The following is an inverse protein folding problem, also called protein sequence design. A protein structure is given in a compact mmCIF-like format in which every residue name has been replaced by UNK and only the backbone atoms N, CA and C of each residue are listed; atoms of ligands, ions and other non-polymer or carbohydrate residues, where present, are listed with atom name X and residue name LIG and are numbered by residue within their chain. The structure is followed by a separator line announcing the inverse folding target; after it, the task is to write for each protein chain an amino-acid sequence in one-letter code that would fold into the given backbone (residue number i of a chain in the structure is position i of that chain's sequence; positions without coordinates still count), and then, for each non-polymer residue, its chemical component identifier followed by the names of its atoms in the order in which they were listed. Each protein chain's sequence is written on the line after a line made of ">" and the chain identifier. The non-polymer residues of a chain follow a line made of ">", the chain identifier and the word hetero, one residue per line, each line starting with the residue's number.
data_IF_783949613295
#
_entry.id   IF_783949613295
#
_cell.length_a   1.000
_cell.length_b   1.000
_cell.length_c   1.000
_cell.angle_alpha   90.00
_cell.angle_beta   90.00
_cell.angle_gamma   90.00
#
_symmetry.space_group_name_H-M   'P 1'
#
loop_
_entity.id
_entity.type
_entity.pdbx_description
1 polymer ?
#
# COMPACT_ATOMS: atom_id res chain seq x y z
N UNK A 1 6.72 8.29 -11.41
CA UNK A 1 5.27 7.83 -12.45
C UNK A 1 4.36 7.69 -11.34
N UNK A 2 2.90 8.49 -11.39
CA UNK A 2 2.06 9.07 -11.18
C UNK A 2 1.47 7.85 -11.21
N UNK A 3 1.13 6.61 -9.92
CA UNK A 3 0.20 5.95 -9.21
C UNK A 3 -1.03 6.17 -9.07
N UNK A 4 -1.82 6.47 -9.92
CA UNK A 4 -3.20 7.07 -10.09
C UNK A 4 -3.66 5.77 -9.37
N UNK A 5 -4.56 6.07 -8.07
CA UNK A 5 -5.38 5.03 -7.39
C UNK A 5 -5.73 5.70 -5.68
N UNK A 6 -5.99 4.92 -4.91
CA UNK A 6 -6.98 5.19 -3.44
C UNK A 6 -5.63 5.79 -2.23
N UNK A 7 -4.42 5.16 -2.75
CA UNK A 7 -3.20 5.47 -1.65
C UNK A 7 -2.82 7.02 -2.20
N UNK A 8 -1.71 7.20 -1.24
CA UNK A 8 -1.00 8.18 -1.33
C UNK A 8 0.54 7.86 -0.57
N UNK A 9 1.25 7.83 -1.51
CA UNK A 9 2.38 6.84 -0.91
C UNK A 9 3.76 7.66 -0.73
N UNK A 10 4.16 7.83 0.55
CA UNK A 10 5.58 8.46 0.73
C UNK A 10 6.87 7.65 1.37
N UNK A 11 8.21 7.83 0.63
CA UNK A 11 9.28 7.04 1.57
C UNK A 11 9.48 8.09 2.77
N UNK A 12 9.64 7.47 3.68
CA UNK A 12 10.67 8.87 4.65
C UNK A 12 11.49 7.73 5.03
N UNK A 13 12.95 8.71 5.62
CA UNK A 13 13.84 8.18 6.77
C UNK A 13 13.99 8.35 8.03
N UNK A 14 13.27 7.75 8.49
CA UNK A 14 12.97 7.27 10.10
C UNK A 14 14.41 8.21 10.76
N UNK A 15 14.64 9.74 10.77
CA UNK A 15 15.81 9.80 11.60
C UNK A 15 16.53 9.38 12.96
N UNK A 16 15.94 8.86 13.78
CA UNK A 16 15.75 7.76 15.15
C UNK A 16 16.41 6.43 14.88
N UNK A 17 15.78 5.86 13.86
CA UNK A 17 16.54 4.36 13.45
C UNK A 17 17.18 4.62 12.65
N UNK A 18 17.28 5.42 11.16
CA UNK A 18 17.94 4.87 10.08
C UNK A 18 17.40 4.32 9.28
N UNK A 19 16.07 4.05 9.87
CA UNK A 19 15.14 2.98 8.72
C UNK A 19 14.33 3.72 7.84
N UNK A 20 14.26 3.19 6.51
CA UNK A 20 12.95 3.71 5.67
C UNK A 20 11.76 3.56 5.70
N UNK A 21 11.09 4.00 5.37
CA UNK A 21 9.53 4.16 5.99
C UNK A 21 8.73 3.96 4.68
N UNK A 22 7.46 3.23 4.80
CA UNK A 22 6.82 3.50 3.74
C UNK A 22 5.27 4.41 4.53
N UNK A 23 5.07 5.54 4.29
CA UNK A 23 3.79 5.85 4.78
C UNK A 23 2.69 5.94 3.54
N UNK A 24 1.55 4.95 4.21
CA UNK A 24 0.64 4.99 3.21
C UNK A 24 -0.71 5.76 3.86
N UNK A 25 -1.51 6.86 3.27
CA UNK A 25 -2.57 7.31 3.53
C UNK A 25 -3.25 6.93 2.22
N UNK A 26 -4.82 6.92 2.63
CA UNK A 26 -6.02 6.42 2.01
C UNK A 26 -6.57 8.41 1.30
N UNK A 27 -6.47 8.17 -0.25
CA UNK A 27 -7.11 9.67 -0.64
C UNK A 27 -8.54 9.63 0.03
N UNK A 28 -8.46 11.11 0.36
CA UNK A 28 -10.05 12.13 1.25
C UNK A 28 -10.89 11.33 0.22
N UNK A 29 -10.76 11.65 -1.13
CA UNK A 29 -12.35 11.21 -2.27
C UNK A 29 -12.62 9.77 -1.71
N UNK A 30 -11.45 8.63 -1.34
CA UNK A 30 -11.43 7.63 -1.36
C UNK A 30 -12.29 6.81 -0.65
N UNK A 31 -11.91 7.80 1.28
CA UNK A 31 -12.47 7.74 2.41
C UNK A 31 -14.08 8.26 2.45
N UNK A 32 -14.32 8.95 1.32
CA UNK A 32 -15.92 9.52 1.39
C UNK A 32 -16.71 8.59 0.83
N UNK A 33 -16.09 7.54 0.31
CA UNK A 33 -17.01 6.08 -0.21
C UNK A 33 -17.80 5.57 0.67
N UNK A 34 -18.87 4.69 0.40
CA UNK A 34 -19.12 3.54 1.23
C UNK A 34 -18.13 2.86 0.91
N UNK A 35 -18.30 1.28 1.80
CA UNK A 35 -17.64 0.42 2.18
C UNK A 35 -17.50 -0.40 0.71
N UNK A 36 -18.24 -0.40 0.24
CA UNK A 36 -18.87 -1.66 -0.57
C UNK A 36 -18.12 -0.90 -2.32
N UNK A 37 -17.71 0.24 -2.10
CA UNK A 37 -17.06 0.95 -3.57
C UNK A 37 -15.87 0.67 -3.69
N UNK A 38 -15.68 1.27 -1.84
CA UNK A 38 -14.30 1.37 -1.58
C UNK A 38 -13.50 -0.30 -1.92
N UNK A 39 -13.85 -0.77 -1.53
CA UNK A 39 -13.85 -2.40 -2.04
C UNK A 39 -13.56 -2.88 -3.28
N UNK A 40 -14.37 -2.37 -4.00
CA UNK A 40 -14.51 -2.66 -5.68
C UNK A 40 -13.14 -1.70 -6.21
N UNK A 41 -13.07 -0.58 -5.83
CA UNK A 41 -11.90 0.48 -6.41
C UNK A 41 -10.72 0.05 -5.50
N UNK A 42 -10.78 -0.75 -4.44
CA UNK A 42 -9.08 -1.07 -4.33
C UNK A 42 -9.07 -2.24 -4.90
N UNK A 43 -9.93 -3.74 -5.14
CA UNK A 43 -9.63 -4.56 -5.97
C UNK A 43 -9.09 -4.26 -7.28
N UNK A 44 -9.58 -3.21 -8.09
CA UNK A 44 -9.43 -2.61 -9.35
C UNK A 44 -8.38 -1.91 -9.39
N UNK A 45 -7.69 -1.02 -8.35
CA UNK A 45 -6.17 -0.57 -8.49
C UNK A 45 -4.93 -2.09 -8.22
N UNK A 46 -5.46 -2.99 -7.18
CA UNK A 46 -4.79 -4.17 -7.14
C UNK A 46 -4.57 -4.69 -8.78
N UNK A 47 -5.45 -4.69 -9.53
CA UNK A 47 -5.89 -5.94 -10.46
C UNK A 47 -4.86 -4.80 -11.44
N UNK A 48 -5.00 -3.70 -11.58
CA UNK A 48 -4.48 -2.39 -12.52
C UNK A 48 -2.25 -2.78 -12.24
N UNK A 49 -2.77 -2.35 -10.92
CA UNK A 49 -0.77 -2.78 -10.13
C UNK A 49 0.07 -3.40 -10.95
N UNK A 50 -1.30 -5.28 -10.57
CA UNK A 50 -0.38 -6.03 -11.41
C UNK A 50 -0.08 -6.46 -12.50
N UNK A 51 -0.67 -5.54 -13.50
CA UNK A 51 -0.87 -5.43 -15.29
C UNK A 51 0.65 -4.29 -15.39
N UNK A 52 0.54 -3.45 -14.48
CA UNK A 52 1.76 -2.58 -14.73
C UNK A 52 2.61 -2.84 -14.97
N UNK A 53 3.04 -3.82 -13.22
CA UNK A 53 4.34 -4.81 -12.94
C UNK A 53 4.91 -5.31 -13.97
N UNK A 54 3.73 -5.95 -15.09
CA UNK A 54 4.06 -7.01 -16.16
C UNK A 54 4.61 -6.32 -17.22
N UNK A 55 4.66 -4.87 -17.00
CA UNK A 55 5.19 -4.62 -18.52
C UNK A 55 6.41 -4.08 -18.18
N UNK A 56 6.76 -3.66 -16.16
CA UNK A 56 7.69 -2.72 -15.97
C UNK A 56 9.04 -4.16 -16.10
N UNK A 57 10.25 -3.65 -16.38
CA UNK A 57 11.52 -4.89 -16.96
C UNK A 57 11.92 -5.14 -15.12
N UNK A 58 12.67 -6.45 -15.16
CA UNK A 58 13.39 -6.71 -13.92
C UNK A 58 14.36 -5.21 -13.09
N UNK A 59 13.31 -5.03 -11.64
CA UNK A 59 14.58 -3.93 -11.11
C UNK A 59 13.88 -3.53 -10.50
N UNK A 60 15.31 -2.29 -9.23
CA UNK A 60 14.47 -1.54 -8.45
C UNK A 60 12.75 -1.19 -8.49
N UNK A 61 12.54 -0.13 -9.91
CA UNK A 61 11.01 0.68 -10.15
C UNK A 61 10.26 -0.87 -10.04
N UNK A 62 10.20 -2.15 -10.80
CA UNK A 62 9.36 -3.25 -10.73
C UNK A 62 9.45 -4.05 -9.21
N UNK A 63 10.25 -3.73 -8.40
CA UNK A 63 10.57 -4.49 -6.81
C UNK A 63 9.65 -3.25 -6.56
N UNK A 64 9.83 -1.65 -5.64
CA UNK A 64 9.11 -1.11 -5.69
C UNK A 64 7.46 -1.27 -5.61
N UNK A 65 7.04 -1.25 -6.97
CA UNK A 65 5.78 -1.46 -7.54
C UNK A 65 5.17 -3.47 -6.89
N UNK A 66 5.90 -4.29 -6.92
CA UNK A 66 5.78 -5.21 -6.34
C UNK A 66 5.27 -5.34 -4.74
N UNK A 67 6.41 -4.29 -4.37
CA UNK A 67 5.98 -4.16 -2.87
C UNK A 67 4.46 -3.22 -2.47
N UNK A 68 4.04 -2.35 -2.94
CA UNK A 68 3.12 -1.46 -2.79
C UNK A 68 1.95 -2.59 -3.36
N UNK A 69 2.34 -3.58 -4.21
CA UNK A 69 0.77 -4.45 -4.54
C UNK A 69 0.72 -5.32 -3.57
N UNK A 70 2.00 -5.49 -2.87
CA UNK A 70 1.81 -6.24 -1.81
C UNK A 70 1.06 -6.16 -0.55
N UNK A 71 1.62 -5.26 -0.17
CA UNK A 71 0.88 -3.94 0.60
C UNK A 71 -0.48 -3.60 0.50
N UNK A 72 -1.13 -3.28 -0.88
CA UNK A 72 -2.57 -3.46 -0.92
C UNK A 72 -3.15 -4.61 -0.81
N UNK A 73 -2.78 -5.80 -1.54
CA UNK A 73 -3.20 -7.02 -1.29
C UNK A 73 -3.49 -7.46 0.45
N UNK A 74 -2.40 -7.33 1.17
CA UNK A 74 -2.67 -6.84 2.57
C UNK A 74 -3.86 -6.15 3.33
N UNK A 75 -3.85 -5.02 2.90
CA UNK A 75 -4.92 -3.72 3.37
C UNK A 75 -6.26 -4.31 3.18
N UNK A 76 -6.61 -5.00 2.04
CA UNK A 76 -7.79 -5.69 1.15
C UNK A 76 -8.66 -6.46 2.43
N UNK A 77 -8.60 -7.22 2.88
CA UNK A 77 -9.11 -8.44 4.03
C UNK A 77 -9.90 -6.98 4.92
N UNK A 78 -8.87 -6.20 5.39
CA UNK A 78 -9.45 -4.89 6.61
C UNK A 78 -10.31 -4.12 6.18
N UNK A 79 -9.89 -3.34 4.73
CA UNK A 79 -11.15 -2.57 4.13
C UNK A 79 -12.51 -3.16 3.88
N UNK A 80 -12.70 -5.02 4.00
CA UNK A 80 -13.27 -5.50 3.53
C UNK A 80 -14.22 -5.56 4.99
N UNK A 81 -13.18 -5.94 5.92
CA UNK A 81 -14.05 -6.05 7.20
C UNK A 81 -14.75 -4.99 7.82
N UNK A 82 -14.08 -3.57 7.14
CA UNK A 82 -14.28 -2.39 7.59
C UNK A 82 -13.43 -1.69 9.09
N UNK A 83 -12.31 -2.56 9.24
CA UNK A 83 -11.63 -2.51 10.90
C UNK A 83 -10.23 -2.05 9.81
N UNK A 84 -10.15 -0.86 9.13
CA UNK A 84 -8.98 -0.32 9.25
C UNK A 84 -9.20 0.81 9.10
N UNK A 85 -8.64 1.75 9.99
CA UNK A 85 -8.88 3.13 10.39
C UNK A 85 -8.34 4.27 9.20
N UNK A 86 -8.86 4.34 7.99
CA UNK A 86 -8.88 5.10 6.75
C UNK A 86 -8.25 6.69 7.18
N UNK A 87 -8.52 6.63 8.40
CA UNK A 87 -8.02 8.52 9.16
C UNK A 87 -6.71 8.60 9.09
N UNK A 88 -6.00 7.55 9.32
CA UNK A 88 -4.58 7.07 10.11
C UNK A 88 -3.35 7.27 9.13
N UNK A 89 -2.33 7.48 9.44
CA UNK A 89 -1.04 7.11 8.52
C UNK A 89 -0.85 5.38 8.68
N UNK A 90 -0.94 4.96 7.98
CA UNK A 90 -0.21 3.48 7.87
C UNK A 90 1.10 3.34 7.92
N UNK A 91 2.05 3.02 8.77
CA UNK A 91 3.65 3.20 8.43
C UNK A 91 3.87 1.45 8.06
N UNK A 92 4.95 1.21 7.56
CA UNK A 92 5.81 -0.41 7.08
C UNK A 92 7.30 0.58 7.18
N UNK A 93 7.81 -0.45 8.22
CA UNK A 93 9.53 -0.11 7.98
C UNK A 93 10.02 -1.21 6.80
N UNK A 94 10.23 -0.61 6.52
CA UNK A 94 11.71 -1.11 5.33
C UNK A 94 12.71 -2.29 5.47
N UNK A 95 12.59 -3.07 6.01
CA UNK A 95 13.89 -4.06 6.51
C UNK A 95 14.68 -4.60 5.06
N UNK A 96 15.98 -3.87 5.05
CA UNK A 96 16.58 -4.71 3.96
C UNK A 96 16.54 -6.33 4.03
N UNK A 97 15.90 -7.01 3.75
CA UNK A 97 16.34 -8.81 4.17
C UNK A 97 15.08 -9.24 4.75
N UNK A 98 13.85 -8.67 4.14
CA UNK A 98 12.83 -9.59 4.99
C UNK A 98 11.28 -9.20 4.25
N UNK A 99 10.48 -10.52 3.37
CA UNK A 99 9.64 -9.75 2.46
C UNK A 99 8.04 -9.12 3.40
N UNK A 100 7.90 -7.90 2.66
CA UNK A 100 6.28 -7.38 3.68
C UNK A 100 5.38 -8.20 4.20
N UNK A 101 5.63 -9.51 4.57
CA UNK A 101 4.10 -11.20 4.81
C UNK A 101 4.26 -10.85 6.41
N UNK A 102 4.77 -10.08 7.19
CA UNK A 102 5.23 -9.46 8.86
C UNK A 102 4.42 -9.34 9.42
N UNK A 103 4.10 -7.43 8.43
CA UNK A 103 3.42 -6.50 9.45
C UNK A 103 2.78 -6.10 9.96
N UNK A 104 1.39 -6.94 9.49
CA UNK A 104 -0.18 -6.88 10.03
C UNK A 104 0.08 -7.58 11.50
N UNK A 105 0.66 -8.12 11.90
CA UNK A 105 0.75 -9.31 12.92
C UNK A 105 0.84 -8.21 14.26
N UNK A 106 1.65 -7.33 14.57
CA UNK A 106 1.93 -6.55 15.68
C UNK A 106 0.24 -5.58 15.93
N UNK A 107 -0.71 -5.43 15.40
CA UNK A 107 -1.86 -4.46 15.57
C UNK A 107 -2.80 -5.78 16.58
#
# INVERSE_FOLDING_TARGET
>A
MEIDGPLIISVVENDTTGARELQLNFKPDFCALDRDMRVVLFQKYIADLGKRISLIEEGPDRQGMLTIQQLAEQLLPYLTSDEIPLEETIVVELHTGSPPGGLLQSL
#
